data_IF_590670766405
#
_entry.id   IF_590670766405
#
_cell.length_a   1.000
_cell.length_b   1.000
_cell.length_c   1.000
_cell.angle_alpha   90.00
_cell.angle_beta   90.00
_cell.angle_gamma   90.00
#
_symmetry.space_group_name_H-M   'P 1'
#
loop_
_entity.id
_entity.type
_entity.pdbx_description
1 polymer ?
#
# COMPACT_ATOMS: atom_id res chain seq x y z
N UNK A 1 -6.50 12.05 20.41
CA UNK A 1 -7.34 12.15 19.05
C UNK A 1 -9.04 12.24 19.54
N UNK A 2 -9.87 12.50 18.51
CA UNK A 2 -11.06 12.63 18.46
C UNK A 2 -11.68 11.75 16.80
N UNK A 3 -12.79 11.29 17.02
CA UNK A 3 -13.32 11.20 15.49
C UNK A 3 -13.47 9.73 15.85
N UNK A 4 -14.48 9.59 14.35
CA UNK A 4 -14.73 8.40 14.23
C UNK A 4 -14.76 7.05 12.64
N UNK A 5 -14.18 6.16 12.62
CA UNK A 5 -14.02 5.20 11.68
C UNK A 5 -14.88 4.22 10.94
N UNK A 6 -15.40 4.44 10.33
CA UNK A 6 -16.73 3.38 9.24
C UNK A 6 -15.95 2.23 8.34
N UNK A 7 -16.56 1.24 8.39
CA UNK A 7 -16.28 0.22 7.52
C UNK A 7 -17.77 -0.16 7.03
N UNK A 8 -18.24 0.91 6.16
CA UNK A 8 -19.51 0.45 5.42
C UNK A 8 -20.37 1.24 6.91
N UNK A 9 -21.61 0.43 7.35
CA UNK A 9 -22.28 1.22 8.50
C UNK A 9 -21.44 0.56 9.87
N UNK A 10 -20.71 0.09 9.60
CA UNK A 10 -20.09 -0.36 10.74
C UNK A 10 -18.84 0.82 11.11
N UNK A 11 -19.20 0.86 12.83
CA UNK A 11 -18.13 1.64 13.56
C UNK A 11 -17.38 0.88 14.18
N UNK A 12 -15.66 1.05 13.76
CA UNK A 12 -14.75 0.33 13.51
C UNK A 12 -13.40 1.18 14.90
N UNK A 13 -14.15 2.35 15.26
CA UNK A 13 -13.24 3.00 15.63
C UNK A 13 -12.18 2.65 16.84
N UNK A 14 -12.91 2.07 18.04
CA UNK A 14 -12.08 1.07 18.95
C UNK A 14 -12.21 -0.08 19.02
N UNK A 15 -11.47 -0.49 17.27
CA UNK A 15 -11.78 -1.71 17.30
C UNK A 15 -9.77 -2.16 17.19
N UNK A 16 -9.57 -3.13 17.82
CA UNK A 16 -8.20 -3.51 17.11
C UNK A 16 -7.76 -4.14 16.17
N UNK A 17 -6.66 -3.57 15.57
CA UNK A 17 -5.69 -3.97 14.38
C UNK A 17 -6.25 -5.27 13.61
N UNK A 18 -6.38 -6.53 14.93
CA UNK A 18 -6.43 -7.77 14.18
C UNK A 18 -8.16 -8.29 13.52
N UNK A 19 -8.96 -7.34 14.36
CA UNK A 19 -10.23 -7.42 14.15
C UNK A 19 -10.36 -6.47 12.84
N UNK A 20 -9.98 -4.88 12.93
CA UNK A 20 -10.29 -4.57 11.18
C UNK A 20 -9.33 -6.02 10.39
N UNK A 21 -8.40 -6.44 10.39
CA UNK A 21 -7.91 -7.38 9.57
C UNK A 21 -8.80 -8.09 9.10
N UNK A 22 -9.19 -8.89 10.32
CA UNK A 22 -10.22 -10.07 9.67
C UNK A 22 -11.74 -9.43 8.82
N UNK A 23 -11.53 -8.29 9.06
CA UNK A 23 -12.61 -7.45 7.95
C UNK A 23 -12.30 -6.69 7.13
N UNK A 24 -10.94 -7.11 6.18
CA UNK A 24 -10.40 -6.77 5.45
C UNK A 24 -9.75 -5.23 5.14
N UNK A 25 -9.33 -4.70 6.47
CA UNK A 25 -8.62 -3.52 6.30
C UNK A 25 -6.64 -4.55 6.76
N UNK A 26 -6.25 -3.74 5.89
CA UNK A 26 -4.55 -3.89 5.66
C UNK A 26 -3.81 -2.91 5.92
N UNK A 27 -2.82 -2.94 6.73
CA UNK A 27 -1.96 -1.50 6.81
C UNK A 27 -0.38 -1.85 6.61
N UNK A 28 -0.22 -1.40 5.87
CA UNK A 28 1.33 -1.21 5.59
C UNK A 28 2.30 -0.10 5.58
N UNK A 29 2.88 -0.37 7.07
CA UNK A 29 3.25 0.51 7.97
C UNK A 29 4.85 0.72 6.86
N UNK A 30 5.28 1.99 7.22
CA UNK A 30 6.57 2.84 6.46
C UNK A 30 8.19 1.57 6.86
N UNK A 31 7.58 1.23 7.93
CA UNK A 31 8.87 0.13 8.35
C UNK A 31 8.98 -1.26 7.71
N UNK A 32 9.80 -1.63 7.46
CA UNK A 32 9.79 -2.56 6.70
C UNK A 32 9.43 -4.14 7.19
N UNK A 33 8.13 -4.78 6.99
CA UNK A 33 7.40 -5.60 7.87
C UNK A 33 7.96 -7.01 7.28
N UNK A 34 8.83 -7.21 6.28
CA UNK A 34 8.57 -8.88 5.83
C UNK A 34 9.56 -9.74 6.90
N UNK A 35 9.56 -10.57 6.94
CA UNK A 35 9.98 -11.74 7.83
C UNK A 35 11.50 -11.62 7.28
N UNK A 36 12.67 -10.96 7.52
CA UNK A 36 13.31 -11.33 7.18
C UNK A 36 14.72 -12.10 7.01
N UNK A 37 14.76 -13.04 7.60
CA UNK A 37 15.36 -14.90 7.77
C UNK A 37 14.43 -15.63 6.81
N UNK A 38 12.98 -15.42 6.50
CA UNK A 38 12.72 -16.46 5.27
C UNK A 38 12.70 -15.95 4.27
N UNK A 39 12.58 -16.62 2.72
CA UNK A 39 12.44 -16.86 1.86
C UNK A 39 10.97 -15.95 1.21
N UNK A 40 11.18 -15.65 0.21
CA UNK A 40 10.26 -14.63 0.13
C UNK A 40 8.60 -16.05 0.00
N UNK A 41 8.83 -16.84 -1.26
CA UNK A 41 7.64 -17.50 -0.74
C UNK A 41 7.35 -18.46 0.63
N UNK A 42 8.42 -18.36 1.82
CA UNK A 42 7.71 -18.99 3.02
C UNK A 42 7.23 -17.53 3.63
N UNK A 43 7.14 -16.41 3.38
CA UNK A 43 6.93 -15.46 3.80
C UNK A 43 5.39 -15.19 3.44
N UNK A 44 4.91 -15.49 2.26
CA UNK A 44 3.35 -15.68 1.56
C UNK A 44 2.88 -17.04 2.81
N UNK A 45 3.53 -18.08 2.61
CA UNK A 45 2.92 -18.92 3.03
C UNK A 45 2.78 -18.70 4.58
N UNK A 46 3.70 -18.31 5.39
CA UNK A 46 3.39 -17.82 6.60
C UNK A 46 2.38 -17.04 7.55
N UNK A 47 1.24 -16.21 6.30
CA UNK A 47 0.09 -15.58 6.30
C UNK A 47 -0.88 -16.60 6.44
N UNK A 48 -0.62 -17.42 5.01
CA UNK A 48 -1.55 -18.75 5.11
C UNK A 48 -1.86 -19.39 6.06
N UNK A 49 -0.92 -19.67 6.87
CA UNK A 49 -1.05 -20.54 7.98
C UNK A 49 -1.34 -20.11 9.27
N UNK A 50 -1.60 -18.88 9.32
CA UNK A 50 -2.53 -18.24 10.54
C UNK A 50 -4.00 -18.19 10.18
N UNK A 51 -4.55 -17.91 8.61
CA UNK A 51 -5.69 -17.52 8.12
C UNK A 51 -6.79 -18.42 8.88
N UNK A 52 -7.97 -17.77 9.24
CA UNK A 52 -8.77 -18.81 9.87
C UNK A 52 -9.78 -19.88 8.29
N UNK A 53 -10.22 -21.01 9.14
CA UNK A 53 -10.70 -21.84 7.63
C UNK A 53 -12.00 -21.41 7.14
N UNK A 54 -12.31 -21.55 6.04
CA UNK A 54 -11.37 -22.25 4.65
C UNK A 54 -10.25 -21.26 4.26
N UNK A 55 -9.08 -22.00 4.51
CA UNK A 55 -8.00 -21.28 4.01
C UNK A 55 -7.85 -21.54 2.15
N UNK A 56 -7.57 -20.69 1.63
CA UNK A 56 -7.18 -20.87 -0.04
C UNK A 56 -5.98 -21.96 -0.11
N UNK A 57 -6.02 -22.03 -1.00
CA UNK A 57 -5.00 -23.11 -1.95
C UNK A 57 -3.84 -22.71 -1.75
N UNK A 58 -2.67 -23.24 -0.62
CA UNK A 58 -1.31 -22.80 -0.36
C UNK A 58 -0.61 -22.61 -1.43
N UNK A 59 -0.55 -23.47 -2.47
CA UNK A 59 0.49 -23.40 -3.97
C UNK A 59 -0.29 -22.47 -4.98
N UNK A 60 -1.55 -22.75 -5.12
CA UNK A 60 -2.03 -22.24 -6.11
C UNK A 60 -2.13 -20.65 -5.92
N UNK A 61 -2.14 -20.37 -4.26
CA UNK A 61 -2.56 -18.41 -4.05
C UNK A 61 -0.78 -18.04 -3.86
N UNK A 62 -0.01 -18.95 -3.95
CA UNK A 62 1.54 -18.06 -3.45
C UNK A 62 2.55 -18.09 -4.92
N UNK A 63 1.92 -19.04 -5.76
CA UNK A 63 2.06 -19.04 -7.34
C UNK A 63 1.75 -17.89 -8.10
N UNK A 64 0.54 -17.61 -7.79
CA UNK A 64 -0.16 -16.41 -7.89
C UNK A 64 0.57 -15.00 -7.93
N UNK A 65 0.44 -15.26 -6.58
CA UNK A 65 0.81 -13.64 -6.20
C UNK A 65 2.54 -13.71 -6.56
N UNK A 66 3.40 -14.67 -6.56
CA UNK A 66 4.48 -14.40 -6.54
C UNK A 66 5.00 -13.77 -8.58
N UNK A 67 3.96 -14.31 -9.48
CA UNK A 67 3.66 -13.80 -10.32
C UNK A 67 3.05 -12.84 -10.73
N UNK A 68 1.99 -12.30 -9.83
CA UNK A 68 1.90 -10.69 -10.14
C UNK A 68 2.47 -9.81 -9.41
N UNK A 69 3.37 -10.05 -8.53
CA UNK A 69 4.25 -8.73 -7.69
C UNK A 69 5.48 -9.32 -8.62
N UNK A 70 5.62 -9.60 -9.59
CA UNK A 70 7.34 -10.09 -10.36
C UNK A 70 7.98 -10.62 -9.37
N UNK A 71 7.85 -11.43 -8.50
CA UNK A 71 8.53 -11.75 -7.12
C UNK A 71 9.08 -13.43 -8.02
N UNK A 72 8.65 -14.19 -8.67
CA UNK A 72 8.68 -15.52 -9.51
C UNK A 72 10.31 -16.32 -8.98
N UNK A 73 11.16 -15.43 -9.64
CA UNK A 73 13.28 -15.54 -9.68
C UNK A 73 13.32 -15.38 -8.21
N UNK A 74 12.60 -14.82 -7.01
CA UNK A 74 13.08 -14.09 -5.97
C UNK A 74 12.21 -15.36 -4.84
N UNK A 75 11.16 -16.51 -5.20
CA UNK A 75 10.45 -17.11 -4.35
C UNK A 75 11.25 -17.84 -3.00
N UNK A 76 12.78 -18.51 -3.87
CA UNK A 76 13.72 -18.94 -2.61
C UNK A 76 14.64 -18.06 -2.31
N UNK A 77 14.28 -16.75 -2.56
CA UNK A 77 15.71 -15.54 -1.73
C UNK A 77 15.12 -15.29 -0.34
N UNK A 78 16.10 -15.03 0.28
CA UNK A 78 15.49 -14.84 1.67
C UNK A 78 15.88 -12.74 1.07
N UNK A 79 14.32 -12.65 2.32
CA UNK A 79 13.54 -11.40 2.28
C UNK A 79 14.92 -10.31 2.67
N UNK A 80 15.93 -10.40 3.11
CA UNK A 80 17.37 -9.30 3.77
C UNK A 80 17.77 -9.41 2.58
N UNK A 81 17.79 -10.15 1.53
CA UNK A 81 18.65 -9.84 0.42
C UNK A 81 17.94 -9.12 -0.74
N UNK A 82 16.89 -9.23 -0.48
CA UNK A 82 16.08 -7.75 -1.73
C UNK A 82 16.63 -6.21 -1.55
N UNK A 83 16.41 -5.93 -2.50
CA UNK A 83 16.25 -4.42 -2.99
C UNK A 83 15.07 -3.89 -2.10
N UNK A 84 15.26 -2.61 -1.89
CA UNK A 84 14.42 -1.67 -1.47
C UNK A 84 12.45 -2.37 -2.00
N UNK A 85 12.63 -2.24 -3.18
CA UNK A 85 11.14 -1.94 -4.10
C UNK A 85 11.06 -3.84 -3.85
N UNK A 86 11.93 -4.72 -4.34
CA UNK A 86 11.73 -5.93 -4.02
C UNK A 86 10.87 -6.10 -2.90
N UNK A 87 11.74 -5.77 -2.08
CA UNK A 87 10.90 -5.81 -0.33
C UNK A 87 9.41 -5.44 -0.18
N UNK A 88 9.57 -4.07 -1.10
CA UNK A 88 7.82 -3.23 -1.00
C UNK A 88 7.09 -4.42 -1.79
N UNK A 89 7.34 -5.01 -3.01
CA UNK A 89 6.41 -5.69 -3.83
C UNK A 89 6.05 -6.86 -2.51
N UNK A 90 6.76 -7.54 -1.99
CA UNK A 90 6.75 -8.61 -1.07
C UNK A 90 5.85 -8.16 -0.35
N UNK A 91 6.06 -7.42 0.58
CA UNK A 91 4.85 -6.91 1.91
C UNK A 91 3.54 -6.60 0.80
N UNK A 92 3.00 -5.99 -0.01
CA UNK A 92 2.25 -5.76 -0.84
C UNK A 92 1.57 -7.14 -1.27
N UNK A 93 2.29 -8.12 -1.54
CA UNK A 93 2.15 -9.51 -1.63
C UNK A 93 1.73 -10.52 -0.75
N UNK A 94 2.24 -10.01 0.61
CA UNK A 94 1.63 -10.54 1.75
C UNK A 94 0.38 -10.02 2.48
N UNK A 95 0.14 -9.08 1.87
CA UNK A 95 -1.16 -7.97 2.77
C UNK A 95 -2.52 -8.88 1.82
N UNK A 96 -2.18 -9.10 0.10
CA UNK A 96 -3.20 -9.94 -0.70
C UNK A 96 -3.07 -10.90 -0.25
N UNK A 97 -2.64 -11.93 0.34
CA UNK A 97 -2.91 -13.42 0.79
C UNK A 97 -4.12 -13.21 1.40
N UNK A 98 -4.46 -12.53 1.87
CA UNK A 98 -5.90 -12.21 3.32
C UNK A 98 -7.11 -11.62 2.17
N UNK A 99 -6.53 -11.12 0.82
CA UNK A 99 -8.20 -10.82 0.14
C UNK A 99 -8.41 -10.05 1.07
N UNK A 100 -8.06 -8.70 1.30
CA UNK A 100 -8.28 -7.35 1.61
C UNK A 100 -9.25 -6.37 1.11
N UNK A 101 -10.14 -5.86 1.74
CA UNK A 101 -11.22 -4.69 0.65
C UNK A 101 -10.53 -3.45 0.80
N UNK A 102 -9.37 -3.22 1.66
CA UNK A 102 -8.67 -2.23 1.87
C UNK A 102 -7.17 -2.16 2.18
N UNK A 103 -6.46 -1.53 1.44
CA UNK A 103 -5.03 -1.30 2.32
C UNK A 103 -4.77 0.37 2.64
N UNK A 104 -4.13 0.57 3.77
CA UNK A 104 -3.47 1.45 4.11
C UNK A 104 -1.88 1.09 3.90
N UNK A 105 -1.53 2.37 2.73
CA UNK A 105 -0.10 2.54 2.27
C UNK A 105 0.49 3.85 3.24
N UNK A 106 1.50 3.40 4.23
CA UNK A 106 2.31 4.29 4.66
C UNK A 106 3.35 4.96 4.00
N UNK A 107 3.56 5.76 3.18
CA UNK A 107 5.11 6.18 2.73
C UNK A 107 5.84 5.03 1.75
N UNK A 108 4.86 4.81 1.09
CA UNK A 108 5.25 3.14 0.20
C UNK A 108 6.31 3.61 -0.32
N UNK A 109 6.92 4.94 -1.14
CA UNK A 109 7.54 5.24 -2.14
C UNK A 109 8.91 6.10 -1.37
N UNK A 110 8.97 5.71 0.06
CA UNK A 110 10.12 6.15 0.69
C UNK A 110 11.21 5.20 0.83
N UNK A 111 12.17 5.52 0.40
CA UNK A 111 13.34 5.02 0.55
C UNK A 111 13.70 3.95 -0.51
N UNK A 112 13.13 3.92 -1.63
CA UNK A 112 13.12 3.18 -2.76
C UNK A 112 13.88 3.62 -4.35
N UNK A 113 14.30 3.28 -4.94
CA UNK A 113 14.19 4.06 -6.37
C UNK A 113 13.54 4.31 -7.17
N UNK A 114 13.59 5.37 -8.37
CA UNK A 114 13.00 5.93 -9.23
C UNK A 114 12.13 5.08 -10.41
N UNK A 115 12.81 4.06 -10.77
CA UNK A 115 12.27 2.72 -11.55
C UNK A 115 11.44 1.63 -10.74
N UNK A 116 11.89 1.03 -9.61
CA UNK A 116 11.04 0.84 -8.64
C UNK A 116 9.77 1.70 -8.07
N UNK A 117 9.52 2.73 -8.17
CA UNK A 117 8.28 3.64 -7.66
C UNK A 117 7.51 3.57 -8.91
N UNK A 118 8.04 3.46 -10.30
CA UNK A 118 7.06 3.10 -11.35
C UNK A 118 6.21 1.85 -11.20
N UNK A 119 7.25 0.88 -11.21
CA UNK A 119 6.46 -0.38 -10.57
C UNK A 119 5.33 -0.73 -10.03
N UNK A 120 5.70 0.25 -8.72
CA UNK A 120 4.95 0.15 -7.46
C UNK A 120 3.38 0.78 -7.99
N UNK A 121 3.81 1.95 -8.35
CA UNK A 121 2.34 2.40 -8.84
C UNK A 121 1.49 1.67 -9.91
N UNK A 122 2.40 0.90 -10.66
CA UNK A 122 1.71 0.10 -11.67
C UNK A 122 0.68 -1.33 -11.24
N UNK A 123 1.37 -1.72 -10.01
CA UNK A 123 0.90 -3.04 -9.11
C UNK A 123 -0.13 -1.95 -8.30
N UNK A 124 -0.48 -0.67 -7.76
CA UNK A 124 -1.61 0.57 -6.80
C UNK A 124 -2.63 0.00 -7.85
N UNK A 125 -1.98 0.49 -8.95
CA UNK A 125 -2.91 0.72 -10.15
C UNK A 125 -3.74 -0.30 -10.16
N UNK A 126 -3.24 -1.88 -10.21
CA UNK A 126 -4.19 -2.80 -10.69
C UNK A 126 -4.28 -3.34 -9.53
N UNK A 127 -4.41 -2.90 -8.49
CA UNK A 127 -5.27 -3.55 -7.05
C UNK A 127 -6.54 -2.80 -6.98
N UNK A 128 -6.47 -1.46 -7.12
CA UNK A 128 -7.24 -0.43 -7.42
C UNK A 128 -8.62 -0.78 -8.59
N UNK A 129 -8.23 -1.30 -9.59
CA UNK A 129 -8.97 -1.75 -10.86
C UNK A 129 -9.62 -3.29 -10.48
N UNK A 130 -8.95 -4.18 -9.38
CA UNK A 130 -9.25 -5.43 -8.86
C UNK A 130 -10.63 -4.91 -7.99
N UNK A 131 -10.66 -3.37 -7.35
CA UNK A 131 -11.82 -3.15 -6.60
C UNK A 131 -11.26 -3.06 -5.30
N UNK A 132 -10.17 -2.77 -4.72
CA UNK A 132 -9.75 -2.97 -3.79
C UNK A 132 -9.40 -1.11 -3.46
N UNK A 133 -9.98 -0.71 -2.32
CA UNK A 133 -10.34 0.39 -2.07
C UNK A 133 -8.79 0.61 -1.14
N UNK A 134 -7.57 1.73 -2.12
CA UNK A 134 -6.35 2.35 -1.30
C UNK A 134 -6.41 3.43 -0.98
N UNK A 135 -5.72 3.69 0.20
CA UNK A 135 -5.26 4.94 0.85
C UNK A 135 -4.16 5.22 1.35
N UNK A 136 -3.66 6.29 0.58
CA UNK A 136 -2.04 6.53 0.69
C UNK A 136 -1.50 7.66 1.66
N UNK A 137 -0.97 7.72 2.21
CA UNK A 137 0.25 8.44 2.83
C UNK A 137 1.36 8.74 2.26
N UNK A 138 1.97 9.82 1.83
CA UNK A 138 3.41 9.98 1.07
C UNK A 138 3.27 11.49 1.26
N UNK A 139 4.79 11.31 1.25
CA UNK A 139 5.63 13.18 1.50
C UNK A 139 5.82 13.65 0.01
N UNK A 140 6.02 12.24 -1.50
CA UNK A 140 6.40 12.52 -2.85
C UNK A 140 5.06 12.78 -2.97
N UNK A 141 4.27 13.74 -2.87
CA UNK A 141 3.19 14.60 -3.62
C UNK A 141 3.18 13.96 -5.03
N UNK A 142 4.36 14.67 -6.31
CA UNK A 142 4.19 14.01 -7.31
C UNK A 142 3.97 12.76 -7.43
N UNK A 143 4.52 11.73 -7.22
CA UNK A 143 4.27 9.96 -7.77
C UNK A 143 3.09 9.88 -6.94
N UNK A 144 2.61 9.99 -5.78
CA UNK A 144 1.25 10.03 -5.15
C UNK A 144 -0.12 10.42 -6.42
N UNK A 145 -0.10 11.78 -6.46
CA UNK A 145 -1.22 12.23 -7.03
C UNK A 145 -1.00 11.59 -8.77
N UNK A 146 0.04 11.05 -9.19
CA UNK A 146 -0.42 10.05 -10.30
C UNK A 146 -1.22 8.96 -10.95
N UNK A 147 -0.95 8.19 -9.48
CA UNK A 147 -1.98 7.05 -9.20
C UNK A 147 -3.27 7.46 -8.35
N UNK A 148 -3.42 8.68 -7.78
CA UNK A 148 -4.46 8.67 -6.69
C UNK A 148 -5.90 9.06 -7.55
N UNK A 149 -7.11 9.16 -7.34
CA UNK A 149 -8.47 9.22 -7.70
C UNK A 149 -8.67 10.49 -7.04
N UNK A 150 -8.50 11.20 -5.64
CA UNK A 150 -8.80 11.98 -4.88
C UNK A 150 -7.68 12.39 -3.83
N UNK A 151 -7.05 13.31 -3.75
CA UNK A 151 -5.94 13.66 -2.56
C UNK A 151 -6.47 14.58 -1.79
N UNK A 152 -5.79 14.97 -0.25
CA UNK A 152 -6.09 16.02 0.65
C UNK A 152 -4.64 16.21 0.75
N UNK A 153 -4.30 17.46 1.02
CA UNK A 153 -3.04 18.18 1.56
C UNK A 153 -2.93 18.45 2.79
N UNK A 154 -2.59 18.13 3.54
CA UNK A 154 -2.67 18.05 5.07
C UNK A 154 -1.24 19.15 5.24
N UNK A 155 -1.26 20.05 6.08
CA UNK A 155 -0.51 21.20 6.67
C UNK A 155 -0.56 21.54 7.68
N UNK A 156 0.08 21.81 8.76
CA UNK A 156 0.36 22.07 10.51
C UNK A 156 -0.95 21.56 10.90
N UNK A 157 -1.55 20.19 10.75
CA UNK A 157 -2.38 19.26 10.96
C UNK A 157 -3.95 19.78 10.27
N UNK A 158 -4.01 20.54 9.06
CA UNK A 158 -5.27 20.82 8.58
C UNK A 158 -5.28 20.89 6.89
N UNK A 159 -6.14 20.67 6.47
CA UNK A 159 -6.43 20.26 5.29
C UNK A 159 -6.70 21.50 4.50
N UNK A 160 -5.39 21.23 3.56
CA UNK A 160 -5.18 22.75 2.80
C UNK A 160 -5.34 22.63 1.80
N UNK A 161 -5.57 22.09 1.02
CA UNK A 161 -6.75 21.58 -0.16
C UNK A 161 -6.97 19.81 -0.23
N UNK A 162 -8.46 19.69 -1.10
CA UNK A 162 -8.99 18.73 -1.45
C UNK A 162 -9.49 18.48 -2.64
N UNK A 163 -9.02 17.50 -3.18
CA UNK A 163 -10.08 17.20 -4.86
C UNK A 163 -9.46 16.34 -5.64
N UNK A 164 -9.45 15.99 -6.73
CA UNK A 164 -9.04 15.38 -7.97
C UNK A 164 -7.63 16.28 -8.04
N UNK A 165 -6.59 15.37 -8.61
CA UNK A 165 -5.12 15.49 -8.91
C UNK A 165 -5.04 16.93 -9.52
N UNK A 166 -5.82 17.30 -10.46
CA UNK A 166 -5.92 18.10 -11.45
C UNK A 166 -6.16 19.52 -10.53
N UNK A 167 -7.18 19.56 -9.61
CA UNK A 167 -7.11 20.45 -8.54
C UNK A 167 -6.25 20.84 -7.63
N UNK A 168 -6.03 19.65 -7.19
CA UNK A 168 -4.51 20.08 -6.09
C UNK A 168 -3.34 20.75 -7.14
N UNK A 169 -3.22 20.25 -8.23
CA UNK A 169 -1.94 20.68 -9.04
C UNK A 169 -1.92 22.08 -8.86
N UNK A 170 -3.57 22.78 -9.61
CA UNK A 170 -3.83 24.09 -9.73
C UNK A 170 -3.81 25.25 -8.77
N UNK A 171 -3.40 24.86 -7.18
CA UNK A 171 -3.90 25.70 -6.22
C UNK A 171 -2.25 26.13 -6.25
N UNK A 172 -2.61 27.75 -6.00
CA UNK A 172 -1.18 28.36 -6.04
C UNK A 172 -0.72 28.06 -4.51
N UNK A 173 -1.34 27.81 -3.49
CA UNK A 173 -0.46 27.70 -1.86
C UNK A 173 -0.08 25.89 -2.18
N UNK A 174 -0.48 24.91 -2.77
CA UNK A 174 -0.27 23.87 -2.64
C UNK A 174 1.38 23.91 -3.77
N UNK A 175 1.47 24.45 -4.84
CA UNK A 175 2.16 24.78 -5.67
C UNK A 175 3.67 25.58 -4.88
N UNK A 176 3.48 26.79 -4.35
CA UNK A 176 4.23 26.74 -3.34
C UNK A 176 4.95 26.25 -2.00
N UNK A 177 4.46 25.54 -1.29
CA UNK A 177 4.77 24.78 -0.01
C UNK A 177 5.33 23.79 -0.63
N UNK A 178 4.49 22.96 -1.31
CA UNK A 178 4.56 21.62 -1.77
C UNK A 178 5.33 21.03 -3.23
N UNK A 179 5.16 21.59 -4.47
CA UNK A 179 4.99 21.15 -5.52
C UNK A 179 6.26 21.88 -6.74
N UNK A 180 6.80 23.40 -5.83
CA UNK A 180 7.33 24.06 -6.53
C UNK A 180 6.61 24.82 -7.81
N UNK A 181 7.45 26.52 -7.87
CA UNK A 181 6.40 26.54 -9.16
C UNK A 181 6.39 26.22 -10.34
N UNK A 182 7.58 25.43 -10.73
CA UNK A 182 7.68 25.12 -12.13
C UNK A 182 7.00 23.56 -12.50
N UNK A 183 6.18 23.07 -11.50
CA UNK A 183 5.29 21.65 -11.69
C UNK A 183 4.77 22.09 -12.63
N UNK A 184 4.76 20.08 -13.41
CA UNK A 184 3.99 19.88 -14.55
C UNK A 184 3.44 18.61 -14.52
N UNK A 185 2.30 17.95 -14.81
CA UNK A 185 2.39 16.47 -15.03
C UNK A 185 3.00 15.91 -16.15
#
# INVERSE_FOLDING_TARGET
DEGKVFLGEEEISAWPMYLRAQRGVCLLPQEPSAFRKLSVENNLLSVLEVMPDPKPEKSGTVDRLLREFGLEKLAKARADRLSGGERRRLEIARAMVTRPKFVLLDEPFTGIDPLAIQDLQKIIVSLKEQGIGILITDHNVRDTLKITDRAYIIDEGRILESGRPEKIVRSEEVRRNFLGENFAF
#
